data_IF_472272688155
#
_entry.id   IF_472272688155
#
_cell.length_a   1.000
_cell.length_b   1.000
_cell.length_c   1.000
_cell.angle_alpha   90.00
_cell.angle_beta   90.00
_cell.angle_gamma   90.00
#
_symmetry.space_group_name_H-M   'P 1'
#
loop_
_entity.id
_entity.type
_entity.pdbx_description
1 polymer ?
#
# COMPACT_ATOMS: atom_id res chain seq x y z
N UNK A 1 22.28 -29.79 -33.88
CA UNK A 1 21.71 -28.12 -33.47
C UNK A 1 21.01 -28.29 -31.96
N UNK A 2 21.80 -27.47 -30.36
CA UNK A 2 20.37 -27.73 -29.68
C UNK A 2 19.95 -26.34 -30.52
N UNK A 3 18.30 -26.95 -29.90
CA UNK A 3 17.01 -26.46 -30.19
C UNK A 3 17.23 -25.61 -28.64
N UNK A 4 16.81 -24.08 -29.18
CA UNK A 4 17.18 -22.93 -28.11
C UNK A 4 15.38 -23.20 -27.63
N UNK A 5 15.41 -23.00 -26.40
CA UNK A 5 13.50 -22.40 -25.56
C UNK A 5 13.65 -21.53 -25.82
N UNK A 6 12.68 -21.02 -26.60
CA UNK A 6 11.55 -19.58 -26.53
C UNK A 6 11.19 -19.69 -25.89
N UNK A 7 11.74 -18.95 -24.74
CA UNK A 7 10.95 -18.19 -23.18
C UNK A 7 9.62 -17.79 -24.10
N UNK A 8 8.40 -18.53 -23.28
CA UNK A 8 6.96 -18.02 -23.78
C UNK A 8 7.04 -16.71 -22.20
N UNK A 9 6.41 -15.82 -23.06
CA UNK A 9 6.49 -14.81 -22.45
C UNK A 9 5.23 -15.12 -21.00
N UNK A 10 4.99 -15.44 -19.92
CA UNK A 10 3.76 -15.12 -18.97
C UNK A 10 2.90 -14.25 -19.68
N UNK A 11 1.88 -14.17 -20.27
CA UNK A 11 1.01 -13.37 -19.87
C UNK A 11 0.33 -13.28 -18.35
N UNK A 12 0.99 -11.75 -18.34
CA UNK A 12 0.13 -11.19 -17.07
C UNK A 12 -0.56 -10.89 -16.66
N UNK A 13 -1.79 -11.78 -15.81
CA UNK A 13 -3.02 -11.48 -15.56
C UNK A 13 -3.65 -12.09 -14.22
N UNK A 14 -3.76 -11.45 -13.60
CA UNK A 14 -4.10 -11.77 -12.09
C UNK A 14 -3.13 -10.87 -11.54
N UNK A 15 -3.44 -10.48 -10.19
CA UNK A 15 -2.37 -9.69 -9.67
C UNK A 15 -1.44 -10.64 -8.79
N UNK A 16 -0.34 -10.77 -9.30
CA UNK A 16 0.89 -11.22 -8.53
C UNK A 16 1.08 -9.81 -7.63
N UNK A 17 1.01 -9.89 -6.40
CA UNK A 17 1.44 -9.38 -5.84
C UNK A 17 2.69 -9.43 -6.02
N UNK A 18 3.61 -8.73 -6.48
CA UNK A 18 4.80 -8.64 -6.84
C UNK A 18 5.82 -8.94 -4.97
N UNK A 19 5.99 -10.61 -4.93
CA UNK A 19 6.89 -10.49 -3.78
C UNK A 19 8.48 -10.73 -4.23
N UNK A 20 8.57 -9.76 -3.27
CA UNK A 20 9.77 -9.02 -3.46
C UNK A 20 10.98 -10.03 -3.61
N UNK A 21 11.86 -10.26 -4.85
CA UNK A 21 12.93 -10.65 -4.57
C UNK A 21 13.91 -9.73 -4.95
N UNK A 22 14.68 -9.85 -4.19
CA UNK A 22 15.43 -8.48 -4.50
C UNK A 22 17.33 -8.86 -4.93
N UNK A 23 17.13 -10.05 -4.72
CA UNK A 23 18.41 -10.92 -4.85
C UNK A 23 18.26 -11.72 -5.97
N UNK A 24 17.05 -12.42 -6.58
CA UNK A 24 16.61 -12.86 -7.59
C UNK A 24 16.94 -14.71 -7.62
N UNK A 25 16.93 -14.83 -6.16
CA UNK A 25 16.33 -16.87 -5.59
C UNK A 25 15.16 -17.10 -5.60
N UNK A 26 14.55 -16.53 -6.16
CA UNK A 26 12.57 -16.99 -6.04
C UNK A 26 12.78 -17.18 -4.88
N UNK A 27 12.89 -16.78 -3.63
CA UNK A 27 12.02 -16.45 -2.56
C UNK A 27 11.68 -15.73 -1.90
N UNK A 28 10.79 -15.03 -0.87
CA UNK A 28 10.07 -14.00 -1.17
C UNK A 28 11.09 -13.74 -0.12
N UNK A 29 11.61 -11.95 -0.32
CA UNK A 29 12.39 -11.02 0.71
C UNK A 29 11.33 -9.97 1.46
N UNK A 30 11.89 -9.51 2.46
CA UNK A 30 10.85 -8.78 3.86
C UNK A 30 11.55 -7.16 3.46
N UNK A 31 11.01 -6.34 3.37
CA UNK A 31 12.10 -4.91 3.81
C UNK A 31 11.28 -3.99 4.88
N UNK A 32 11.57 -3.98 5.79
CA UNK A 32 11.32 -3.84 7.29
C UNK A 32 11.70 -2.18 6.87
N UNK A 33 10.97 -0.70 7.65
CA UNK A 33 11.14 0.04 7.88
C UNK A 33 11.81 0.77 9.11
N UNK A 34 12.19 1.64 9.62
CA UNK A 34 12.63 1.69 10.95
C UNK A 34 12.79 3.33 11.27
N UNK A 35 11.88 4.30 10.37
CA UNK A 35 11.81 5.88 10.21
C UNK A 35 12.14 6.70 10.91
N UNK A 36 11.93 6.01 12.49
CA UNK A 36 12.37 6.81 13.90
C UNK A 36 13.75 6.55 13.75
N UNK A 37 14.63 5.54 13.40
CA UNK A 37 15.51 4.90 13.77
C UNK A 37 16.67 5.95 13.92
N UNK A 38 18.02 5.82 14.74
CA UNK A 38 19.04 6.76 14.62
C UNK A 38 20.10 6.49 14.40
N UNK A 39 21.15 6.79 13.43
CA UNK A 39 21.99 6.86 12.82
C UNK A 39 22.90 7.46 13.28
N UNK A 40 23.96 6.90 12.96
CA UNK A 40 25.27 7.46 13.99
C UNK A 40 25.01 8.98 14.35
N UNK A 41 24.34 8.39 15.66
CA UNK A 41 24.17 9.67 16.66
C UNK A 41 22.79 11.02 16.06
N UNK A 42 22.44 10.34 15.34
CA UNK A 42 21.00 11.61 14.62
C UNK A 42 20.15 10.53 14.92
N UNK A 43 19.12 11.19 15.78
CA UNK A 43 17.80 11.09 15.64
C UNK A 43 16.76 10.74 14.87
N UNK A 44 16.30 9.64 14.36
CA UNK A 44 15.00 10.05 13.40
C UNK A 44 15.36 10.19 11.97
N UNK A 45 16.77 10.05 12.02
CA UNK A 45 17.27 9.78 10.32
C UNK A 45 16.77 8.91 9.58
N UNK A 46 16.44 7.51 10.20
CA UNK A 46 15.82 6.36 10.18
C UNK A 46 16.87 5.66 9.14
N UNK A 47 16.70 4.18 8.74
CA UNK A 47 17.10 3.01 8.07
C UNK A 47 16.03 1.83 7.94
N UNK A 48 16.36 1.32 6.97
CA UNK A 48 15.60 -0.18 6.93
C UNK A 48 16.67 -1.60 6.69
N UNK A 49 15.63 -2.46 7.19
CA UNK A 49 16.20 -3.92 7.29
C UNK A 49 15.59 -4.90 5.35
N UNK A 50 16.88 -5.46 5.29
CA UNK A 50 15.66 -6.69 4.20
C UNK A 50 16.55 -7.82 4.67
N UNK A 51 15.19 -8.59 4.88
CA UNK A 51 15.65 -9.94 5.45
C UNK A 51 15.11 -10.67 4.31
N UNK A 52 16.02 -11.93 3.50
CA UNK A 52 15.95 -12.10 2.35
C UNK A 52 15.85 -13.42 2.70
N UNK A 53 14.40 -13.97 1.67
CA UNK A 53 13.68 -15.31 1.54
C UNK A 53 14.66 -16.52 1.81
N UNK A 54 14.04 -17.56 2.10
CA UNK A 54 14.13 -18.88 1.81
C UNK A 54 13.52 -20.03 1.74
N UNK A 55 13.54 -20.78 1.22
CA UNK A 55 12.25 -22.12 1.38
C UNK A 55 11.97 -22.54 2.49
N UNK A 56 12.16 -22.07 4.06
CA UNK A 56 10.89 -22.12 4.60
C UNK A 56 10.55 -20.74 5.33
N UNK A 57 10.83 -19.66 4.16
CA UNK A 57 10.32 -18.09 4.55
C UNK A 57 11.63 -17.48 5.07
N UNK A 58 11.54 -16.11 5.20
CA UNK A 58 12.47 -15.33 5.50
C UNK A 58 12.42 -15.03 7.39
N UNK A 59 13.74 -15.51 7.95
CA UNK A 59 14.16 -16.02 8.80
C UNK A 59 15.19 -15.12 9.81
N UNK A 60 15.77 -14.15 8.86
CA UNK A 60 16.77 -13.02 9.57
C UNK A 60 17.74 -13.76 9.49
N UNK A 61 18.43 -14.78 8.78
CA UNK A 61 19.59 -15.41 8.81
C UNK A 61 20.31 -14.17 7.59
N UNK A 62 19.96 -14.34 6.59
CA UNK A 62 20.63 -13.53 5.70
C UNK A 62 19.85 -12.26 5.51
N UNK A 63 20.31 -10.56 5.87
CA UNK A 63 19.93 -9.92 5.60
C UNK A 63 21.32 -8.53 5.46
N UNK A 64 20.55 -7.29 5.45
CA UNK A 64 21.50 -6.29 5.50
C UNK A 64 20.41 -5.14 5.93
N UNK A 65 21.22 -4.33 6.62
CA UNK A 65 20.48 -2.72 7.39
C UNK A 65 21.12 -1.49 6.28
N UNK A 66 20.24 -0.85 5.87
CA UNK A 66 20.81 0.56 5.19
C UNK A 66 20.31 1.87 5.38
N UNK A 67 21.06 2.62 5.59
CA UNK A 67 20.94 4.40 6.08
C UNK A 67 21.56 4.68 4.68
N UNK A 68 20.95 6.10 4.80
CA UNK A 68 21.86 7.42 3.92
C UNK A 68 23.10 7.11 3.96
N UNK A 69 23.91 6.88 5.36
CA UNK A 69 25.37 6.77 5.86
C UNK A 69 26.10 5.30 4.73
N UNK A 70 25.20 4.83 4.26
CA UNK A 70 25.94 3.46 4.16
C UNK A 70 26.50 3.73 2.12
N UNK A 71 27.53 3.73 1.96
CA UNK A 71 28.70 3.66 1.02
C UNK A 71 27.27 3.66 -0.42
N UNK A 72 27.65 4.28 -1.51
CA UNK A 72 26.47 4.24 -2.61
C UNK A 72 25.21 4.69 -2.41
N UNK A 73 24.84 5.11 -1.11
CA UNK A 73 23.54 5.44 -1.37
C UNK A 73 23.11 6.67 -1.34
N UNK A 74 22.63 7.41 -1.96
CA UNK A 74 22.62 9.30 -1.90
C UNK A 74 21.88 10.10 -0.82
N UNK A 75 22.77 11.40 -0.61
CA UNK A 75 22.43 11.91 0.52
C UNK A 75 23.43 11.54 2.16
N UNK A 76 23.11 12.19 3.02
CA UNK A 76 23.47 11.73 4.13
C UNK A 76 22.76 11.66 5.32
N UNK A 77 22.89 10.75 6.55
CA UNK A 77 22.03 11.03 7.42
C UNK A 77 21.66 11.82 7.86
N UNK A 78 21.12 12.80 8.58
CA UNK A 78 20.67 14.10 9.01
C UNK A 78 19.76 13.77 10.52
N UNK A 79 19.18 14.54 10.70
CA UNK A 79 18.24 14.11 12.08
C UNK A 79 16.90 14.65 11.62
N UNK A 80 16.18 13.59 11.65
CA UNK A 80 14.72 14.12 11.08
C UNK A 80 14.41 13.49 9.26
N UNK A 81 15.17 13.00 9.27
CA UNK A 81 14.86 12.91 7.44
C UNK A 81 14.18 11.60 7.10
N UNK A 82 13.69 10.94 8.11
CA UNK A 82 13.00 9.23 8.30
C UNK A 82 12.94 9.04 7.13
N UNK A 83 14.35 8.45 6.52
CA UNK A 83 14.81 7.54 5.79
C UNK A 83 14.44 6.21 5.52
N UNK A 84 13.10 5.68 4.96
CA UNK A 84 12.62 4.63 5.16
C UNK A 84 10.91 4.50 5.57
N UNK A 85 11.10 5.93 5.54
CA UNK A 85 9.42 6.74 5.73
C UNK A 85 8.37 5.73 4.74
N UNK A 86 8.70 5.57 3.20
CA UNK A 86 8.16 4.68 2.70
C UNK A 86 8.73 3.79 2.09
N UNK A 87 8.61 2.58 1.80
CA UNK A 87 8.94 1.63 0.70
C UNK A 87 8.39 1.34 -0.36
N UNK A 88 8.19 1.10 -1.76
CA UNK A 88 7.51 0.24 -2.67
C UNK A 88 8.72 -0.47 -3.65
N UNK A 89 8.36 -1.99 -3.45
CA UNK A 89 8.90 -2.66 -4.22
C UNK A 89 8.40 -2.73 -5.67
N UNK A 90 9.67 -2.68 -6.55
CA UNK A 90 8.77 -2.76 -8.18
C UNK A 90 10.34 -3.15 -8.65
N UNK A 91 10.40 -3.82 -9.68
CA UNK A 91 11.83 -3.98 -10.81
C UNK A 91 11.55 -2.92 -11.87
N UNK A 92 11.83 -1.91 -11.67
CA UNK A 92 11.80 -0.67 -12.07
C UNK A 92 13.27 -0.84 -13.59
N UNK A 93 13.76 -1.51 -13.49
CA UNK A 93 14.71 -1.78 -14.82
C UNK A 93 14.39 -2.86 -15.87
N UNK A 94 13.88 -3.92 -15.41
CA UNK A 94 12.87 -4.67 -16.02
C UNK A 94 13.89 -5.59 -15.82
N UNK A 95 14.94 -6.33 -15.39
CA UNK A 95 16.29 -6.54 -15.30
C UNK A 95 15.65 -8.36 -14.28
N UNK A 96 14.48 -8.63 -13.65
CA UNK A 96 14.07 -9.52 -13.35
C UNK A 96 14.19 -9.42 -11.92
N UNK A 97 14.77 -8.36 -11.03
CA UNK A 97 15.28 -8.06 -9.62
C UNK A 97 14.48 -7.40 -9.31
N UNK A 98 13.54 -7.56 -8.08
CA UNK A 98 12.78 -6.39 -7.59
C UNK A 98 14.02 -5.20 -6.83
N UNK A 99 13.39 -4.26 -6.88
CA UNK A 99 14.03 -2.88 -6.99
C UNK A 99 13.48 -2.53 -5.44
N UNK A 100 14.10 -1.25 -4.39
CA UNK A 100 13.17 -0.86 -3.34
C UNK A 100 13.38 0.86 -3.66
N UNK A 101 12.27 1.82 -3.98
CA UNK A 101 12.28 2.78 -3.82
C UNK A 101 11.85 3.20 -2.12
N UNK A 102 12.34 4.23 -1.88
CA UNK A 102 13.21 4.27 -0.36
C UNK A 102 12.34 5.92 -0.30
N UNK A 103 11.67 6.42 0.39
CA UNK A 103 11.79 7.74 0.81
C UNK A 103 12.00 8.40 2.08
N UNK A 104 12.68 9.60 1.82
CA UNK A 104 13.25 9.95 3.22
C UNK A 104 12.48 11.45 3.33
N UNK A 105 11.38 11.66 3.87
CA UNK A 105 10.41 13.07 3.55
C UNK A 105 10.75 13.98 4.24
N UNK A 106 11.75 13.64 5.10
CA UNK A 106 13.02 14.78 6.08
C UNK A 106 13.88 15.61 5.32
N UNK A 107 14.17 14.89 4.15
CA UNK A 107 15.67 14.87 3.69
C UNK A 107 16.05 16.94 3.13
N UNK A 108 16.94 16.75 3.36
CA UNK A 108 17.58 18.57 2.64
C UNK A 108 18.00 18.02 1.92
N UNK A 109 17.44 19.01 1.02
CA UNK A 109 18.18 19.08 -0.99
C UNK A 109 19.10 20.64 -0.67
N UNK A 110 20.42 20.64 -1.17
CA UNK A 110 21.44 21.37 -1.20
C UNK A 110 21.30 22.25 0.42
N UNK A 111 20.38 23.62 0.14
CA UNK A 111 20.09 24.50 1.27
C UNK A 111 18.79 24.42 1.88
N UNK A 112 17.78 23.78 0.78
CA UNK A 112 16.18 23.71 0.96
C UNK A 112 16.00 22.85 2.11
N UNK A 113 15.53 22.99 3.11
CA UNK A 113 15.34 22.07 4.39
C UNK A 113 13.70 21.10 4.29
N UNK A 114 14.15 20.28 4.68
CA UNK A 114 13.25 19.14 4.56
C UNK A 114 12.40 19.01 2.89
N UNK A 115 12.72 18.83 2.03
CA UNK A 115 12.25 19.00 0.32
C UNK A 115 11.97 17.52 0.58
N UNK A 116 12.53 16.17 0.81
CA UNK A 116 11.80 14.98 0.94
C UNK A 116 12.54 14.64 -0.10
N UNK A 117 13.61 13.10 -0.27
CA UNK A 117 14.32 12.77 -1.65
C UNK A 117 13.48 11.57 -1.81
N UNK A 118 13.54 10.74 -2.63
CA UNK A 118 12.70 9.44 -3.03
C UNK A 118 14.26 9.02 -3.81
N UNK A 119 14.45 7.99 -2.99
CA UNK A 119 15.88 7.11 -3.85
C UNK A 119 15.27 5.55 -3.91
N UNK A 120 16.04 5.33 -5.42
CA UNK A 120 16.19 3.64 -5.64
C UNK A 120 17.15 3.19 -5.03
N UNK A 121 16.76 1.76 -4.35
CA UNK A 121 18.13 0.94 -4.32
C UNK A 121 17.71 -0.09 -5.18
N UNK A 122 18.76 -0.54 -5.90
CA UNK A 122 18.61 -1.24 -6.96
C UNK A 122 18.95 -2.95 -6.36
N UNK A 123 17.83 -3.92 -6.89
CA UNK A 123 18.42 -4.93 -6.37
C UNK A 123 18.91 -5.93 -7.60
N UNK A 124 19.90 -6.79 -7.12
CA UNK A 124 20.65 -7.44 -8.30
C UNK A 124 21.15 -8.96 -7.48
N UNK A 125 22.13 -9.68 -8.07
CA UNK A 125 22.56 -10.70 -7.34
C UNK A 125 23.51 -10.41 -5.70
N UNK A 126 23.10 -11.04 -5.25
CA UNK A 126 23.00 -10.55 -3.38
C UNK A 126 22.49 -9.64 -2.83
N UNK A 127 21.47 -9.27 -3.34
CA UNK A 127 20.35 -8.42 -2.90
C UNK A 127 20.88 -6.51 -3.44
N UNK A 128 20.28 -5.92 -2.20
CA UNK A 128 20.38 -4.52 -2.48
C UNK A 128 21.81 -3.94 -2.32
N UNK A 129 22.30 -3.16 -3.81
CA UNK A 129 23.62 -2.65 -4.01
C UNK A 129 23.90 -1.52 -3.80
N UNK A 130 23.59 -0.72 -5.29
CA UNK A 130 23.72 0.51 -5.71
C UNK A 130 22.42 1.22 -5.64
N UNK A 131 22.09 2.27 -4.84
CA UNK A 131 21.27 3.09 -5.17
C UNK A 131 21.41 4.63 -5.92
N UNK A 132 20.71 5.27 -6.60
CA UNK A 132 19.99 6.40 -7.22
C UNK A 132 19.12 7.34 -7.07
N UNK A 133 19.01 8.18 -6.78
CA UNK A 133 18.00 9.38 -7.27
C UNK A 133 16.98 8.96 -7.86
N UNK A 134 15.84 9.16 -7.67
CA UNK A 134 14.79 9.14 -8.47
C UNK A 134 13.49 10.33 -8.98
N UNK A 135 13.62 10.99 -7.48
CA UNK A 135 12.62 12.56 -7.81
C UNK A 135 12.92 12.50 -6.15
N UNK A 136 12.57 13.73 -6.01
CA UNK A 136 12.14 14.71 -4.80
C UNK A 136 10.67 14.84 -4.15
N UNK A 137 10.45 15.20 -3.24
CA UNK A 137 9.26 15.29 -2.39
C UNK A 137 8.68 14.64 -1.16
N UNK A 138 7.86 14.62 -0.60
CA UNK A 138 7.10 13.30 0.47
C UNK A 138 6.23 12.56 -0.05
N UNK A 139 6.14 13.30 -1.23
CA UNK A 139 4.56 12.35 -1.44
C UNK A 139 4.66 10.65 -1.56
N UNK A 140 3.17 10.08 -1.04
CA UNK A 140 3.43 8.67 -1.29
C UNK A 140 3.66 8.27 -2.67
N UNK A 141 4.28 6.80 -3.22
CA UNK A 141 4.68 6.23 -3.84
C UNK A 141 4.10 5.06 -4.26
N UNK A 142 3.59 4.77 -5.41
CA UNK A 142 3.28 3.47 -5.66
C UNK A 142 3.63 3.24 -7.27
N UNK A 143 3.88 1.75 -7.12
CA UNK A 143 4.46 0.92 -8.57
C UNK A 143 3.25 0.57 -9.56
N UNK A 144 3.05 0.14 -10.49
CA UNK A 144 2.21 -0.19 -11.45
C UNK A 144 2.76 -0.26 -13.11
N UNK A 145 2.27 -1.02 -13.34
CA UNK A 145 2.28 -1.10 -15.40
C UNK A 145 1.19 0.31 -15.39
N UNK A 146 1.49 1.54 -15.76
CA UNK A 146 0.12 2.60 -15.46
C UNK A 146 -0.37 2.99 -17.12
N UNK A 147 0.73 2.25 -17.51
CA UNK A 147 0.52 2.89 -19.16
C UNK A 147 0.86 1.15 -20.09
N UNK A 148 0.87 -0.03 -19.70
CA UNK A 148 0.82 -0.95 -19.88
C UNK A 148 1.52 -1.76 -21.09
N UNK A 149 2.93 -0.84 -21.21
CA UNK A 149 3.60 -1.46 -21.65
C UNK A 149 4.51 -2.79 -20.89
N UNK A 150 4.25 -2.95 -19.89
CA UNK A 150 4.89 -4.31 -19.68
C UNK A 150 5.65 -3.79 -19.16
N UNK A 151 6.23 -2.74 -18.30
CA UNK A 151 7.57 -1.59 -17.46
C UNK A 151 6.77 -1.30 -16.85
N UNK A 152 7.28 -1.76 -15.53
CA UNK A 152 7.01 -0.99 -13.85
C UNK A 152 7.06 0.64 -13.67
N UNK A 153 6.10 1.29 -13.40
CA UNK A 153 6.25 2.66 -13.54
C UNK A 153 5.93 3.31 -11.94
N UNK A 154 6.40 4.67 -11.59
CA UNK A 154 5.71 5.05 -10.29
C UNK A 154 4.82 6.49 -10.58
N UNK A 155 3.89 6.14 -9.73
CA UNK A 155 2.69 7.37 -9.27
C UNK A 155 3.22 7.92 -8.08
N UNK A 156 3.32 9.05 -8.10
CA UNK A 156 3.29 10.01 -7.05
C UNK A 156 2.25 10.30 -7.20
N UNK A 157 1.34 11.60 -5.28
CA UNK A 157 0.44 11.81 -5.27
C UNK A 157 0.35 13.41 -6.69
N UNK A 158 1.53 13.48 -7.18
CA UNK A 158 1.97 15.04 -8.23
C UNK A 158 2.25 14.60 -9.37
N UNK A 159 3.12 13.30 -9.71
CA UNK A 159 3.48 13.09 -10.81
C UNK A 159 3.89 11.41 -11.41
N UNK A 160 3.67 11.40 -12.59
CA UNK A 160 3.96 10.16 -13.10
C UNK A 160 5.62 9.83 -13.64
N UNK A 161 5.90 8.91 -13.51
CA UNK A 161 7.49 8.60 -14.13
C UNK A 161 7.33 6.97 -14.23
N UNK A 162 7.64 7.39 -16.18
CA UNK A 162 7.20 5.82 -16.41
C UNK A 162 8.36 5.25 -16.82
N UNK A 163 8.31 3.68 -16.60
CA UNK A 163 9.32 2.62 -17.03
C UNK A 163 9.70 2.42 -18.21
N UNK A 164 10.99 1.59 -18.83
CA UNK A 164 11.29 1.10 -17.49
C UNK A 164 12.66 2.59 -17.30
N UNK A 165 13.30 2.10 -16.14
CA UNK A 165 14.13 3.44 -15.08
C UNK A 165 15.65 3.47 -15.67
N UNK A 166 16.53 3.89 -16.23
CA UNK A 166 18.04 3.74 -16.34
C UNK A 166 18.11 3.52 -14.80
N UNK A 167 19.27 2.34 -14.65
CA UNK A 167 20.22 2.49 -13.22
C UNK A 167 20.68 3.89 -12.60
N UNK A 168 20.58 4.81 -13.79
CA UNK A 168 20.85 6.52 -13.49
C UNK A 168 19.83 7.28 -12.86
N UNK A 169 18.68 6.53 -12.92
CA UNK A 169 17.68 6.75 -12.20
C UNK A 169 16.54 7.86 -13.17
N UNK A 170 16.55 7.55 -14.30
CA UNK A 170 15.57 8.69 -15.52
C UNK A 170 14.81 7.47 -16.11
N UNK A 171 13.88 7.87 -15.52
CA UNK A 171 12.51 7.35 -16.23
C UNK A 171 12.48 7.22 -17.65
N UNK A 172 11.61 6.28 -18.23
CA UNK A 172 11.47 6.58 -20.03
C UNK A 172 11.01 7.53 -20.58
N UNK A 173 9.99 8.31 -19.59
CA UNK A 173 9.19 9.36 -19.76
C UNK A 173 8.63 9.79 -18.36
N UNK A 174 8.22 10.82 -18.11
CA UNK A 174 7.41 11.39 -17.53
C UNK A 174 6.49 12.57 -17.91
N UNK A 175 5.23 12.47 -16.89
CA UNK A 175 4.32 13.15 -17.11
C UNK A 175 3.32 14.01 -15.89
N UNK A 176 2.31 14.23 -15.90
CA UNK A 176 1.64 14.88 -14.49
C UNK A 176 0.74 13.48 -14.14
N UNK A 177 0.80 13.39 -13.03
CA UNK A 177 -0.45 12.64 -12.31
C UNK A 177 -1.58 13.53 -12.22
N UNK A 178 -2.59 13.29 -13.20
CA UNK A 178 -3.60 14.14 -13.43
C UNK A 178 -4.02 15.56 -12.27
N UNK A 179 -4.43 16.72 -12.79
CA UNK A 179 -4.11 17.97 -12.27
C UNK A 179 -5.40 17.33 -10.77
N UNK A 180 -4.81 17.22 -9.88
CA UNK A 180 -5.77 17.16 -8.53
C UNK A 180 -4.80 18.40 -7.94
N UNK A 181 -5.62 19.08 -7.73
CA UNK A 181 -5.39 20.50 -7.23
C UNK A 181 -6.11 20.30 -5.51
N UNK A 182 -5.64 19.13 -5.32
CA UNK A 182 -6.70 18.68 -3.90
C UNK A 182 -5.73 17.35 -2.84
N UNK A 183 -5.28 17.74 -2.02
CA UNK A 183 -4.59 16.42 -1.46
C UNK A 183 -4.98 15.32 -1.58
N UNK A 184 -4.10 14.09 -1.56
CA UNK A 184 -4.38 12.51 -1.46
C UNK A 184 -4.10 12.68 -0.17
N UNK A 185 -5.19 11.31 0.50
CA UNK A 185 -4.79 11.20 1.75
C UNK A 185 -4.31 9.75 1.96
N UNK A 186 -4.70 8.60 0.55
CA UNK A 186 -4.27 7.59 0.49
C UNK A 186 -4.46 6.99 -1.25
N UNK A 187 -3.65 6.15 -1.45
CA UNK A 187 -3.66 5.59 -3.14
C UNK A 187 -3.70 4.63 -2.67
N UNK A 188 -3.67 3.63 -3.77
CA UNK A 188 -3.09 2.11 -3.65
C UNK A 188 -3.22 1.99 -5.47
N UNK A 189 -2.58 1.58 -5.86
CA UNK A 189 -2.45 0.92 -7.99
C UNK A 189 -3.13 -0.39 -7.93
N UNK A 190 -3.66 -1.07 -9.09
CA UNK A 190 -4.06 -2.16 -9.16
C UNK A 190 -5.20 -2.54 -10.34
N UNK A 191 -5.64 -3.17 -10.53
CA UNK A 191 -6.18 -3.60 -11.72
C UNK A 191 -7.52 -3.74 -11.07
N UNK A 192 -8.02 -2.50 -11.65
CA UNK A 192 -9.80 -2.89 -10.88
C UNK A 192 -10.74 -3.29 -11.84
N UNK A 193 -10.07 -2.73 -13.61
CA UNK A 193 -11.37 -3.18 -14.85
C UNK A 193 -10.88 -4.39 -15.44
N UNK A 194 -9.62 -4.99 -14.87
CA UNK A 194 -9.46 -6.14 -15.65
C UNK A 194 -8.64 -6.22 -16.83
N UNK A 195 -8.56 -5.01 -17.10
CA UNK A 195 -7.96 -4.47 -18.95
C UNK A 195 -6.03 -5.42 -18.64
N UNK A 196 -5.53 -5.71 -17.68
CA UNK A 196 -4.18 -5.90 -17.84
C UNK A 196 -3.41 -4.56 -17.47
N UNK A 197 -3.81 -3.41 -17.18
CA UNK A 197 -3.28 -1.86 -17.35
C UNK A 197 -3.53 -2.01 -15.89
N UNK A 198 -2.37 -1.20 -15.12
CA UNK A 198 -2.55 -1.05 -13.98
C UNK A 198 -3.04 0.43 -13.50
N UNK A 199 -4.50 0.81 -12.88
CA UNK A 199 -5.54 1.89 -12.28
C UNK A 199 -4.70 2.28 -11.19
N UNK A 200 -5.23 3.72 -10.51
CA UNK A 200 -4.59 4.33 -9.43
C UNK A 200 -6.27 3.98 -8.51
N UNK A 201 -6.39 4.10 -7.81
CA UNK A 201 -7.68 4.55 -6.40
C UNK A 201 -6.84 5.60 -5.54
N UNK A 202 -7.52 6.75 -5.81
CA UNK A 202 -6.98 7.58 -4.50
C UNK A 202 -8.31 7.93 -3.74
N UNK A 203 -7.91 8.38 -2.40
CA UNK A 203 -8.88 9.41 -1.40
C UNK A 203 -8.85 10.75 -1.54
N UNK A 204 -9.26 11.69 -1.67
CA UNK A 204 -8.88 12.76 -2.48
C UNK A 204 -10.30 13.81 -1.80
N UNK A 205 -9.66 15.09 -1.58
CA UNK A 205 -10.65 16.17 -1.89
C UNK A 205 -11.47 15.98 -3.29
N UNK A 206 -12.51 17.07 -3.32
CA UNK A 206 -13.36 17.18 -4.35
C UNK A 206 -13.53 18.67 -4.37
N UNK A 207 -12.58 19.61 -3.84
CA UNK A 207 -12.16 21.48 -4.19
C UNK A 207 -10.58 21.42 -3.54
N UNK A 208 -10.14 22.35 -4.89
CA UNK A 208 -9.03 23.08 -4.25
C UNK A 208 -9.20 24.55 -3.19
N UNK A 209 -8.05 24.24 -2.59
CA UNK A 209 -7.48 25.13 -1.35
C UNK A 209 -7.71 26.62 -1.77
N UNK A 210 -7.81 27.21 -2.67
CA UNK A 210 -7.86 28.29 -3.38
C UNK A 210 -9.65 28.71 -3.51
N UNK A 211 -10.62 27.99 -3.47
CA UNK A 211 -11.94 28.50 -3.63
C UNK A 211 -12.31 28.93 -2.34
N UNK A 212 -11.61 28.96 -1.21
CA UNK A 212 -12.00 29.97 0.25
C UNK A 212 -13.14 29.39 0.87
N UNK A 213 -13.69 27.83 1.12
CA UNK A 213 -14.42 26.98 1.09
C UNK A 213 -13.61 26.07 2.33
N UNK A 214 -14.40 25.69 3.15
CA UNK A 214 -14.24 24.03 3.87
C UNK A 214 -14.15 23.01 2.48
N UNK A 215 -12.87 22.43 2.60
CA UNK A 215 -12.93 21.24 2.12
C UNK A 215 -13.83 20.41 2.25
N UNK A 216 -14.44 19.66 1.36
CA UNK A 216 -15.60 18.07 1.58
C UNK A 216 -14.59 17.10 2.35
N UNK A 217 -15.26 16.62 2.85
CA UNK A 217 -14.39 15.45 3.47
C UNK A 217 -14.30 14.36 1.99
N UNK A 218 -12.94 13.86 2.00
CA UNK A 218 -12.46 13.35 0.92
C UNK A 218 -13.08 11.73 0.71
N UNK A 219 -12.73 11.43 -0.56
CA UNK A 219 -13.84 10.10 -1.45
C UNK A 219 -12.57 9.57 -2.64
N UNK A 220 -13.47 8.22 -2.41
CA UNK A 220 -12.69 7.40 -3.69
C UNK A 220 -12.90 7.94 -5.01
N UNK A 221 -11.54 8.31 -5.86
CA UNK A 221 -11.59 8.34 -7.58
C UNK A 221 -10.61 7.13 -8.32
N UNK A 222 -11.02 6.52 -8.99
CA UNK A 222 -10.34 6.01 -10.45
C UNK A 222 -9.42 7.10 -11.06
N UNK A 223 -8.65 6.76 -11.46
CA UNK A 223 -7.54 7.05 -12.14
C UNK A 223 -7.48 5.82 -12.76
N UNK A 224 -7.94 5.80 -14.01
CA UNK A 224 -7.54 4.83 -14.87
C UNK A 224 -6.08 4.74 -15.83
N UNK A 225 -5.65 3.57 -15.64
CA UNK A 225 -4.74 3.40 -16.80
C UNK A 225 -4.97 3.18 -18.34
N UNK A 226 -4.03 4.05 -19.10
CA UNK A 226 -4.60 3.89 -20.54
C UNK A 226 -2.95 4.06 -21.23
N UNK A 227 -3.07 4.02 -21.96
CA UNK A 227 -1.62 4.01 -23.15
C UNK A 227 -0.56 5.30 -23.04
N UNK A 228 -1.73 6.15 -22.29
CA UNK A 228 -0.30 7.69 -21.88
C UNK A 228 -0.26 7.93 -20.89
N UNK A 229 -0.93 7.01 -19.77
CA UNK A 229 -0.58 6.83 -18.32
C UNK A 229 -2.19 7.14 -17.95
N UNK A 230 -2.13 7.52 -16.45
CA UNK A 230 -3.29 7.65 -16.05
C UNK A 230 -4.86 9.17 -16.50
N UNK A 231 -5.81 8.40 -16.21
CA UNK A 231 -6.94 9.31 -16.63
C UNK A 231 -7.68 9.49 -15.29
N UNK A 232 -8.25 10.63 -15.17
CA UNK A 232 -9.55 10.53 -14.16
C UNK A 232 -10.35 10.59 -14.22
N UNK A 233 -11.22 9.52 -13.46
CA UNK A 233 -12.51 8.98 -13.90
C UNK A 233 -13.48 9.70 -12.70
N UNK A 234 -14.68 10.00 -12.68
CA UNK A 234 -15.73 10.52 -11.36
C UNK A 234 -15.38 9.63 -10.17
N UNK A 235 -15.68 10.42 -9.51
CA UNK A 235 -16.01 10.15 -8.01
C UNK A 235 -16.95 9.15 -7.83
N UNK A 236 -16.53 8.35 -6.99
CA UNK A 236 -17.04 6.28 -7.30
C UNK A 236 -17.75 6.76 -5.88
N UNK A 237 -18.79 5.40 -5.93
CA UNK A 237 -20.01 5.61 -4.98
C UNK A 237 -20.49 7.06 -3.89
N UNK A 238 -20.68 7.85 -4.44
CA UNK A 238 -19.96 8.88 -3.70
C UNK A 238 -20.54 8.67 -2.46
N UNK A 239 -21.63 8.86 -2.25
CA UNK A 239 -22.26 8.67 -0.64
C UNK A 239 -21.34 7.87 0.14
N UNK A 240 -21.14 6.69 -0.44
CA UNK A 240 -20.57 6.00 0.69
C UNK A 240 -19.18 5.55 0.94
N UNK A 241 -18.55 6.16 0.00
CA UNK A 241 -16.65 6.72 0.05
C UNK A 241 -16.63 7.85 0.75
N UNK A 242 -17.53 8.51 1.80
CA UNK A 242 -17.27 10.11 2.42
C UNK A 242 -15.93 9.54 3.58
N UNK A 243 -14.97 10.40 3.73
CA UNK A 243 -13.92 9.88 4.44
C UNK A 243 -13.45 8.04 4.52
N UNK A 244 -13.51 8.53 3.30
CA UNK A 244 -12.53 7.14 2.87
C UNK A 244 -10.81 7.38 4.12
N UNK A 245 -10.41 6.24 4.54
CA UNK A 245 -9.35 6.83 5.06
C UNK A 245 -7.96 5.71 5.02
N UNK A 246 -8.04 4.76 4.33
CA UNK A 246 -7.59 3.38 4.30
C UNK A 246 -7.84 2.69 2.94
N UNK A 247 -7.02 2.18 2.35
CA UNK A 247 -6.94 1.59 0.98
C UNK A 247 -6.60 0.15 0.98
N UNK A 248 -7.22 -0.97 0.35
CA UNK A 248 -6.17 -1.69 0.04
C UNK A 248 -7.42 -2.43 -1.79
N UNK A 249 -6.69 -3.10 -1.91
CA UNK A 249 -7.39 -3.98 -3.22
C UNK A 249 -6.91 -5.46 -3.16
N UNK A 250 -8.19 -6.13 -3.80
CA UNK A 250 -7.95 -7.29 -3.79
C UNK A 250 -9.74 -7.89 -4.88
N UNK A 251 -9.36 -9.43 -4.96
CA UNK A 251 -10.27 -9.55 -6.01
C UNK A 251 -11.05 -10.59 -4.29
N UNK A 252 -12.18 -9.89 -4.26
CA UNK A 252 -13.43 -10.31 -2.88
C UNK A 252 -13.99 -11.28 -3.64
N UNK A 253 -14.78 -11.61 -5.11
CA UNK A 253 -15.12 -11.99 -5.39
C UNK A 253 -15.11 -13.14 -6.45
N UNK A 254 -13.97 -13.01 -6.27
CA UNK A 254 -13.16 -14.04 -7.75
C UNK A 254 -12.93 -13.92 -8.80
N UNK A 255 -13.67 -12.43 -9.63
CA UNK A 255 -14.33 -12.38 -11.00
C UNK A 255 -13.41 -12.08 -11.90
N UNK A 256 -12.08 -12.00 -10.95
CA UNK A 256 -10.97 -12.00 -12.02
C UNK A 256 -10.42 -9.57 -12.16
N UNK A 257 -11.36 -9.28 -11.35
CA UNK A 257 -10.99 -7.66 -11.23
C UNK A 257 -10.49 -7.55 -9.68
N UNK A 258 -9.91 -6.57 -9.03
CA UNK A 258 -9.94 -6.28 -7.90
C UNK A 258 -10.99 -5.36 -7.96
N UNK A 259 -11.15 -5.66 -6.43
CA UNK A 259 -12.25 -4.65 -5.54
C UNK A 259 -11.46 -3.72 -5.04
N UNK A 260 -12.15 -1.99 -4.45
CA UNK A 260 -11.66 -1.72 -4.13
C UNK A 260 -12.19 -1.82 -2.31
N UNK A 261 -11.35 -1.92 -1.40
CA UNK A 261 -11.78 -2.05 -0.17
C UNK A 261 -11.09 -0.88 0.74
N UNK A 262 -11.65 -0.06 1.56
CA UNK A 262 -11.51 1.03 2.26
C UNK A 262 -11.81 1.30 3.36
N UNK A 263 -11.39 2.11 4.49
CA UNK A 263 -11.65 2.34 6.03
C UNK A 263 -12.55 3.97 6.10
N UNK A 264 -13.73 3.87 6.98
CA UNK A 264 -14.42 5.20 6.88
C UNK A 264 -14.00 5.15 8.42
N UNK A 265 -12.46 5.43 9.06
CA UNK A 265 -12.28 5.38 10.55
C UNK A 265 -13.15 5.69 11.51
N UNK A 266 -13.61 7.12 10.91
CA UNK A 266 -14.72 8.38 11.29
C UNK A 266 -15.76 8.40 11.81
N UNK A 267 -16.38 7.33 10.89
CA UNK A 267 -17.98 7.19 10.57
C UNK A 267 -18.27 6.97 12.04
N UNK A 268 -20.00 7.80 11.76
CA UNK A 268 -20.45 7.20 12.97
C UNK A 268 -21.16 5.73 13.42
N UNK A 269 -21.27 5.51 14.23
CA UNK A 269 -21.43 3.87 15.33
C UNK A 269 -20.32 3.17 14.76
N UNK A 270 -18.39 3.47 15.16
CA UNK A 270 -17.36 3.28 15.41
C UNK A 270 -16.98 2.86 14.33
N UNK A 271 -17.14 3.72 13.09
CA UNK A 271 -16.42 3.14 11.91
C UNK A 271 -16.75 2.07 10.70
N UNK A 272 -16.73 2.50 10.02
CA UNK A 272 -17.21 1.31 8.63
C UNK A 272 -15.82 1.03 8.12
N UNK A 273 -15.64 -0.62 7.30
CA UNK A 273 -15.21 -0.67 6.36
C UNK A 273 -16.03 -0.80 5.00
N UNK A 274 -15.78 -0.65 3.80
CA UNK A 274 -16.77 -0.69 2.49
C UNK A 274 -15.75 -1.52 1.45
N UNK A 275 -16.45 -1.71 0.57
CA UNK A 275 -16.22 -2.60 -0.56
C UNK A 275 -16.66 -2.22 -1.75
N UNK A 276 -16.22 -1.87 -2.67
CA UNK A 276 -16.87 -1.30 -4.21
C UNK A 276 -16.06 -1.97 -5.08
N UNK A 277 -16.87 -2.70 -5.84
CA UNK A 277 -16.59 -3.39 -6.72
C UNK A 277 -16.11 -3.52 -8.01
N UNK A 278 -14.78 -4.03 -8.35
CA UNK A 278 -14.49 -3.99 -10.20
C UNK A 278 -15.42 -4.00 -10.84
N UNK A 279 -15.44 -4.04 -12.26
CA UNK A 279 -16.34 -3.95 -13.37
C UNK A 279 -15.19 -3.77 -14.30
N UNK A 280 -15.90 -4.09 -15.43
CA UNK A 280 -15.14 -3.97 -16.93
C UNK A 280 -15.67 -2.47 -17.42
N UNK A 281 -16.23 -1.78 -16.76
CA UNK A 281 -16.42 -0.32 -16.99
C UNK A 281 -15.79 0.59 -15.51
N UNK A 282 -14.83 0.62 -14.73
CA UNK A 282 -14.27 0.79 -13.85
C UNK A 282 -14.77 0.23 -12.63
N UNK A 283 -15.16 1.01 -11.65
CA UNK A 283 -16.12 0.70 -10.57
C UNK A 283 -17.41 0.65 -10.24
N UNK A 284 -18.18 -0.35 -9.43
CA UNK A 284 -19.63 -0.19 -9.20
C UNK A 284 -19.66 0.88 -8.70
N UNK A 285 -21.41 1.49 -8.63
CA UNK A 285 -22.23 2.76 -8.29
C UNK A 285 -22.30 3.15 -6.71
N UNK A 286 -21.73 1.85 -6.04
CA UNK A 286 -22.18 1.50 -4.46
C UNK A 286 -21.54 0.62 -3.78
N UNK A 287 -20.87 0.99 -2.66
CA UNK A 287 -20.26 0.29 -1.98
C UNK A 287 -21.17 -0.91 -0.89
N UNK A 288 -20.58 -2.00 -0.66
CA UNK A 288 -21.00 -3.16 0.64
C UNK A 288 -20.50 -2.12 1.64
N UNK A 289 -21.51 -1.60 3.01
CA UNK A 289 -20.73 -1.05 3.80
C UNK A 289 -20.92 -1.97 5.22
N UNK A 290 -19.96 -2.25 5.87
CA UNK A 290 -20.36 -3.00 7.14
C UNK A 290 -19.06 -2.34 8.76
N UNK A 291 -20.10 -2.37 9.59
CA UNK A 291 -19.70 -1.74 10.79
C UNK A 291 -19.69 -2.97 11.82
N UNK A 292 -19.41 -2.74 13.18
CA UNK A 292 -19.60 -3.28 14.23
C UNK A 292 -21.05 -3.81 14.57
N UNK A 293 -21.86 -2.63 14.24
CA UNK A 293 -23.38 -2.43 14.44
C UNK A 293 -24.13 -3.05 13.06
N UNK A 294 -23.17 -3.86 12.52
CA UNK A 294 -24.21 -4.81 10.94
C UNK A 294 -24.38 -5.93 11.71
N UNK A 295 -25.31 -6.14 11.29
CA UNK A 295 -25.97 -7.64 11.93
C UNK A 295 -25.16 -9.03 11.34
N UNK A 296 -24.71 -9.68 12.34
CA UNK A 296 -23.75 -11.05 12.24
C UNK A 296 -22.03 -10.55 12.63
N UNK A 297 -21.82 -9.28 12.57
CA UNK A 297 -20.53 -8.83 12.96
C UNK A 297 -20.69 -8.88 14.96
N UNK A 298 -19.62 -9.53 14.91
CA UNK A 298 -19.22 -9.69 16.73
C UNK A 298 -18.79 -8.13 16.99
N UNK A 299 -19.40 -7.82 18.15
CA UNK A 299 -19.29 -6.42 19.34
C UNK A 299 -20.58 -5.90 19.07
N UNK A 300 -19.97 -4.57 19.31
CA UNK A 300 -21.36 -3.34 19.22
C UNK A 300 -20.15 -2.02 18.72
N UNK A 301 -21.18 -1.53 17.81
CA UNK A 301 -20.05 0.16 17.39
C UNK A 301 -20.28 0.87 18.53
N UNK A 302 -19.20 1.43 19.02
CA UNK A 302 -18.75 2.88 20.33
C UNK A 302 -18.09 3.93 19.57
N UNK A 303 -18.42 4.87 19.50
CA UNK A 303 -17.65 6.42 19.24
C UNK A 303 -16.31 6.31 19.96
N UNK A 304 -15.66 5.86 18.95
CA UNK A 304 -13.93 5.84 19.28
C UNK A 304 -13.59 4.59 18.82
N UNK A 305 -13.69 3.40 18.36
CA UNK A 305 -13.55 2.30 18.03
C UNK A 305 -12.67 2.40 16.94
N UNK A 306 -13.19 2.87 16.12
CA UNK A 306 -12.47 3.15 14.85
C UNK A 306 -12.75 1.96 13.68
N UNK A 307 -13.49 1.22 13.58
CA UNK A 307 -13.43 0.21 12.66
C UNK A 307 -12.97 0.68 11.38
N UNK A 308 -12.03 -0.18 11.04
CA UNK A 308 -11.41 0.25 9.48
C UNK A 308 -10.34 1.35 9.54
N UNK A 309 -9.87 1.23 10.30
CA UNK A 309 -8.39 2.82 10.73
C UNK A 309 -7.40 2.28 9.69
N UNK A 310 -7.37 0.77 9.43
CA UNK A 310 -6.15 0.26 8.79
C UNK A 310 -6.85 -1.24 7.86
N UNK A 311 -7.18 -1.27 6.47
CA UNK A 311 -7.25 -2.25 5.89
C UNK A 311 -6.28 -3.23 4.71
N UNK A 312 -6.48 -4.48 5.17
CA UNK A 312 -5.80 -4.99 4.19
C UNK A 312 -6.14 -6.03 3.86
N UNK A 313 -6.03 -6.72 2.16
CA UNK A 313 -6.69 -7.71 1.59
C UNK A 313 -5.46 -8.87 1.34
N UNK A 314 -6.57 -9.88 1.37
CA UNK A 314 -5.80 -11.19 0.35
C UNK A 314 -6.69 -12.60 1.28
N UNK A 315 -6.35 -13.68 0.25
CA UNK A 315 -7.08 -14.98 0.78
C UNK A 315 -6.25 -16.04 1.88
N UNK A 316 -6.74 -15.27 3.58
CA UNK A 316 -6.46 -15.63 4.60
C UNK A 316 -6.78 -16.90 4.83
N UNK A 317 -8.26 -17.93 3.98
CA UNK A 317 -8.33 -19.12 4.29
C UNK A 317 -8.05 -20.02 3.49
N UNK A 318 -7.41 -19.48 2.66
CA UNK A 318 -7.33 -20.54 1.49
C UNK A 318 -8.37 -21.16 0.72
N UNK A 319 -9.46 -20.78 0.45
CA UNK A 319 -10.81 -20.68 -0.17
C UNK A 319 -11.08 -20.68 -1.39
N UNK A 320 -9.78 -19.54 -2.11
CA UNK A 320 -9.78 -19.21 -3.10
C UNK A 320 -10.23 -17.49 -3.59
N UNK A 321 -11.14 -17.00 -2.42
CA UNK A 321 -11.61 -15.18 -2.58
C UNK A 321 -10.63 -14.63 -1.49
N UNK A 322 -10.60 -13.50 -1.67
CA UNK A 322 -9.88 -12.15 -1.07
C UNK A 322 -10.85 -12.28 0.34
N UNK A 323 -10.02 -12.39 1.02
CA UNK A 323 -10.46 -11.76 2.57
C UNK A 323 -10.51 -10.38 3.23
N UNK A 324 -11.29 -9.38 3.58
CA UNK A 324 -10.67 -8.34 4.35
C UNK A 324 -10.29 -8.34 5.49
N UNK A 325 -9.09 -7.71 6.32
CA UNK A 325 -8.45 -7.57 7.48
C UNK A 325 -8.89 -6.49 8.18
N UNK A 326 -9.58 -6.22 9.10
CA UNK A 326 -10.00 -4.48 9.40
C UNK A 326 -9.71 -4.22 10.54
N UNK A 327 -8.84 -3.15 11.09
CA UNK A 327 -8.46 -2.62 12.08
C UNK A 327 -9.06 -2.38 12.69
N UNK A 328 -9.05 -2.00 14.41
CA UNK A 328 -10.33 -1.86 15.51
C UNK A 328 -9.64 -0.82 16.67
N UNK A 329 -9.08 -0.34 16.32
CA UNK A 329 -7.83 -0.02 17.47
C UNK A 329 -8.26 0.76 18.39
N UNK A 330 -9.72 1.48 18.48
CA UNK A 330 -10.39 1.91 19.67
C UNK A 330 -11.15 1.20 20.91
N UNK A 331 -11.48 -0.16 20.19
CA UNK A 331 -11.88 -1.34 20.90
C UNK A 331 -11.54 -1.37 22.41
N UNK A 332 -12.46 -1.38 23.25
CA UNK A 332 -12.62 -1.54 24.58
C UNK A 332 -12.94 -2.41 25.16
N UNK A 333 -11.88 -3.27 25.50
CA UNK A 333 -11.63 -4.91 26.14
C UNK A 333 -11.58 -5.40 27.68
N UNK A 334 -13.04 -5.50 27.65
CA UNK A 334 -12.96 -6.04 29.37
C UNK A 334 -12.41 -4.84 30.20
N UNK A 335 -13.08 -4.03 30.24
CA UNK A 335 -12.77 -2.43 30.95
C UNK A 335 -11.30 -1.88 30.57
N UNK A 336 -10.34 -1.99 29.68
CA UNK A 336 -9.04 -1.68 28.93
C UNK A 336 -9.97 -0.72 27.92
N UNK A 337 -9.81 0.15 28.41
CA UNK A 337 -10.38 1.09 27.07
C UNK A 337 -9.14 1.48 26.04
N UNK A 338 -9.33 1.18 24.85
CA UNK A 338 -8.36 1.46 23.49
C UNK A 338 -7.69 0.24 23.44
N UNK A 339 -7.85 -0.94 23.64
CA UNK A 339 -6.89 -2.11 24.01
C UNK A 339 -6.68 -2.61 21.96
N UNK A 340 -8.05 -2.52 21.63
CA UNK A 340 -7.36 -2.51 20.37
C UNK A 340 -7.73 -4.20 19.36
N UNK A 341 -8.37 -4.31 18.57
CA UNK A 341 -8.94 -5.83 17.82
C UNK A 341 -8.49 -5.56 16.67
N UNK A 342 -8.76 -6.20 15.63
CA UNK A 342 -9.33 -6.54 14.15
C UNK A 342 -10.05 -7.41 14.00
N UNK A 343 -10.94 -7.12 12.92
CA UNK A 343 -11.77 -7.85 12.54
C UNK A 343 -11.14 -8.92 11.49
N UNK A 344 -11.82 -9.88 10.28
CA UNK A 344 -11.59 -10.82 9.33
C UNK A 344 -12.51 -11.11 8.82
N UNK A 345 -13.15 -10.44 7.31
CA UNK A 345 -14.41 -10.43 6.94
C UNK A 345 -14.47 -11.25 5.74
N UNK A 346 -15.29 -12.31 5.82
CA UNK A 346 -15.00 -13.51 4.45
C UNK A 346 -15.46 -13.00 3.04
N UNK A 347 -14.65 -13.02 1.73
CA UNK A 347 -15.21 -12.71 0.46
C UNK A 347 -15.74 -13.88 0.16
N UNK A 348 -16.53 -14.25 -1.10
CA UNK A 348 -16.86 -14.74 -1.51
C UNK A 348 -17.47 -14.71 -2.91
N UNK A 349 -17.58 -15.31 -3.67
CA UNK A 349 -18.33 -14.83 -5.04
C UNK A 349 -20.05 -14.08 -5.36
N UNK A 350 -19.95 -13.84 -3.78
CA UNK A 350 -21.52 -12.82 -3.56
C UNK A 350 -21.10 -11.42 -3.00
N UNK A 351 -19.46 -11.32 -2.93
CA UNK A 351 -18.58 -10.00 -2.41
C UNK A 351 -18.77 -10.74 -0.92
N UNK A 352 -18.30 -9.50 -0.32
CA UNK A 352 -17.75 -9.19 1.39
C UNK A 352 -18.67 -10.09 2.23
N UNK A 353 -18.89 -10.79 3.20
CA UNK A 353 -19.94 -11.09 4.02
C UNK A 353 -20.06 -10.46 5.68
N UNK A 354 -21.17 -10.29 5.97
CA UNK A 354 -21.29 -10.21 7.69
C UNK A 354 -21.25 -11.06 8.56
N UNK A 355 -21.93 -11.92 7.89
CA UNK A 355 -21.93 -13.47 8.67
C UNK A 355 -20.54 -14.05 9.40
N UNK A 356 -19.79 -13.69 8.11
CA UNK A 356 -18.46 -14.78 8.36
C UNK A 356 -17.55 -14.10 8.83
N UNK A 357 -17.58 -13.07 10.10
CA UNK A 357 -16.88 -12.45 10.68
C UNK A 357 -16.07 -13.49 12.05
N UNK A 358 -14.51 -12.59 11.55
CA UNK A 358 -13.56 -13.55 13.19
C UNK A 358 -12.90 -12.29 13.63
N UNK A 359 -13.62 -11.92 15.12
CA UNK A 359 -12.66 -10.76 15.91
C UNK A 359 -11.53 -11.51 16.46
N UNK A 360 -10.11 -10.63 16.49
CA UNK A 360 -9.40 -11.34 17.30
C UNK A 360 -8.69 -10.27 18.24
N UNK A 361 -8.45 -10.27 19.05
CA UNK A 361 -7.19 -9.67 19.93
C UNK A 361 -6.20 -9.63 20.55
N UNK A 362 -5.55 -9.17 21.55
CA UNK A 362 -4.33 -9.70 22.46
C UNK A 362 -5.10 -10.57 22.64
N UNK A 363 -5.66 -10.91 23.71
CA UNK A 363 -6.57 -11.96 24.76
C UNK A 363 -7.06 -12.49 23.94
N UNK A 364 -7.04 -13.31 22.57
CA UNK A 364 -7.54 -14.03 21.92
C UNK A 364 -6.64 -15.39 21.99
N UNK A 365 -6.69 -16.47 21.78
CA UNK A 365 -6.01 -17.41 22.55
C UNK A 365 -4.80 -17.82 21.53
N UNK A 366 -3.72 -17.69 21.57
CA UNK A 366 -2.73 -18.18 20.47
C UNK A 366 -2.20 -16.61 20.09
N UNK A 367 -2.68 -15.93 19.86
CA UNK A 367 -2.06 -14.19 20.01
C UNK A 367 -0.59 -13.96 21.15
N UNK A 368 0.36 -13.98 20.94
CA UNK A 368 0.99 -13.74 22.00
C UNK A 368 0.82 -12.10 23.01
N UNK A 369 1.17 -12.07 24.29
CA UNK A 369 0.83 -10.62 24.79
C UNK A 369 -0.45 -10.87 25.90
N UNK A 370 -0.86 -9.89 26.34
CA UNK A 370 -2.47 -9.49 26.89
C UNK A 370 -2.47 -8.45 26.84
N UNK A 371 -3.39 -7.69 26.19
CA UNK A 371 -4.75 -6.88 26.21
C UNK A 371 -4.04 -5.70 27.26
N UNK A 372 -3.54 -4.74 27.25
CA UNK A 372 -3.57 -3.29 28.02
C UNK A 372 -4.31 -1.97 27.72
N UNK A 373 -4.34 -1.22 28.56
CA UNK A 373 -5.21 0.13 28.05
C UNK A 373 -4.36 1.03 26.98
N UNK A 374 -4.86 1.17 26.19
CA UNK A 374 -4.33 2.02 25.12
C UNK A 374 -3.03 1.31 24.41
N UNK A 375 -3.27 -0.19 23.73
CA UNK A 375 -2.63 -0.89 23.10
C UNK A 375 -2.62 -0.27 21.69
N UNK A 376 -4.02 -0.29 21.42
CA UNK A 376 -4.31 -0.45 19.84
C UNK A 376 -3.78 -0.88 18.85
N UNK A 377 -4.39 -2.36 19.31
CA UNK A 377 -3.76 -3.43 18.93
C UNK A 377 -4.78 -3.70 17.70
N UNK A 378 -4.21 -3.55 15.79
CA UNK A 378 -4.98 -3.20 15.30
C UNK A 378 -4.97 -1.90 14.49
N UNK A 379 -3.98 -1.22 15.07
CA UNK A 379 -3.84 0.25 14.68
C UNK A 379 -3.12 0.29 12.79
N UNK A 380 -2.64 -0.92 13.05
CA UNK A 380 -2.01 -1.50 11.15
C UNK A 380 -2.03 -2.76 10.89
N UNK A 381 -2.67 -3.56 10.22
CA UNK A 381 -2.51 -4.52 9.32
C UNK A 381 -1.79 -4.91 8.10
N UNK A 382 -1.72 -6.09 7.78
CA UNK A 382 -0.86 -6.92 6.48
C UNK A 382 -1.17 -8.70 6.53
N UNK A 383 -1.79 -8.17 5.46
CA UNK A 383 -1.99 -9.63 4.75
C UNK A 383 -0.33 -10.24 4.53
N UNK A 384 0.14 -11.27 4.46
CA UNK A 384 1.27 -11.92 4.54
C UNK A 384 1.10 -13.52 3.77
N UNK A 385 0.89 -13.73 2.79
CA UNK A 385 0.64 -14.95 1.72
C UNK A 385 1.79 -15.69 1.13
#
# INVERSE_FOLDING_TARGET
MPKTPRRAALAVGAAASVRADFDGDGYTDVAIAAPGGTVNGKSGAGYFAVVYGMAEGPNGVKRQVISQDRYGIPGTAETGDHFGGRLTAADLDGWGFTDLVVGAPGEDVGSARDVGLQTVVWGGVGGLATATTVGQGRAETRAGDFDGDGHLDLATAYQMRFGPFSRSGAAARTGPLVDLDVPVSAMEAGDVDGDGTTDLVVSSGSWDSDDGGTPPPPRLRLLKGTKNGLVAGPFMAYLDTVSADSIALGDIDADGRQDVVFGRSTAAGGGLVGVVRGTANGLAPRATLIGQNTPGVPGAGESGDRFGTDVSVGDVTGDGYADVVAGVPGEDLAGRTDAGSFAVLRGSAAGLSSTRVQVLSQNTAGVPGTAEKGDRFGSRTAVVG
#
